data_IF_061357205854
#
_entry.id   IF_061357205854
#
_cell.length_a   1.000
_cell.length_b   1.000
_cell.length_c   1.000
_cell.angle_alpha   90.00
_cell.angle_beta   90.00
_cell.angle_gamma   90.00
#
_symmetry.space_group_name_H-M   'P 1'
#
loop_
_entity.id
_entity.type
_entity.pdbx_description
1 polymer ?
#
# COMPACT_ATOMS: atom_id res chain seq x y z
N UNK A 1 -1.34 5.49 51.95
CA UNK A 1 -1.48 4.81 50.85
C UNK A 1 -1.04 3.02 50.58
N UNK A 2 -2.90 2.54 50.41
CA UNK A 2 -2.69 0.88 50.11
C UNK A 2 -1.62 0.51 49.07
N UNK A 3 -0.61 -0.51 49.32
CA UNK A 3 -0.22 -1.42 48.46
C UNK A 3 -1.51 -1.82 47.17
N UNK A 4 -1.24 -2.32 46.18
CA UNK A 4 -2.26 -2.38 45.03
C UNK A 4 -2.32 -4.21 45.39
N UNK A 5 -3.60 -5.11 45.43
CA UNK A 5 -3.20 -6.27 45.32
C UNK A 5 -2.85 -7.29 44.34
N UNK A 6 -2.45 -8.50 44.40
CA UNK A 6 -1.74 -9.31 43.75
C UNK A 6 -2.34 -8.75 42.37
N UNK A 7 -4.11 -9.17 42.15
CA UNK A 7 -5.26 -9.23 41.30
C UNK A 7 -4.86 -7.55 40.41
N UNK A 8 -4.66 -6.76 41.25
CA UNK A 8 -4.45 -5.60 40.30
C UNK A 8 -3.02 -5.71 39.75
N UNK A 9 -1.63 -6.02 40.67
CA UNK A 9 -0.62 -5.94 39.61
C UNK A 9 -0.71 -6.98 38.25
N UNK A 10 -1.31 -8.10 38.41
CA UNK A 10 -1.59 -8.55 37.94
C UNK A 10 -2.23 -8.21 35.95
N UNK A 11 -3.20 -7.62 36.54
CA UNK A 11 -3.87 -6.65 34.97
C UNK A 11 -3.20 -5.54 34.99
N UNK A 12 -2.55 -4.74 35.74
CA UNK A 12 -1.41 -4.06 35.12
C UNK A 12 -0.40 -4.47 34.32
N UNK A 13 -0.25 -5.30 34.38
CA UNK A 13 1.02 -6.21 33.25
C UNK A 13 0.73 -6.54 32.45
N UNK A 14 -0.90 -7.24 32.23
CA UNK A 14 -1.46 -7.48 31.43
C UNK A 14 -1.63 -6.59 30.76
N UNK A 15 -2.47 -4.92 30.94
CA UNK A 15 -2.22 -3.97 29.86
C UNK A 15 -0.96 -3.73 29.38
N UNK A 16 0.09 -3.56 30.40
CA UNK A 16 1.46 -3.74 29.53
C UNK A 16 1.74 -4.26 28.53
N UNK A 17 1.79 -5.12 28.59
CA UNK A 17 2.06 -6.83 27.57
C UNK A 17 1.20 -6.01 26.49
N UNK A 18 -0.13 -5.99 26.43
CA UNK A 18 -0.93 -5.49 25.54
C UNK A 18 -0.07 -4.71 24.71
N UNK A 19 -0.11 -3.38 25.36
CA UNK A 19 0.22 -1.92 25.36
C UNK A 19 1.91 -1.96 24.21
N UNK A 20 2.59 -2.98 24.63
CA UNK A 20 3.95 -3.35 23.95
C UNK A 20 3.59 -4.13 22.75
N UNK A 21 2.70 -4.96 22.87
CA UNK A 21 1.97 -5.70 21.66
C UNK A 21 1.56 -4.79 20.49
N UNK A 22 1.05 -3.77 20.60
CA UNK A 22 0.61 -2.59 19.92
C UNK A 22 1.62 -1.89 19.20
N UNK A 23 2.35 -1.72 20.09
CA UNK A 23 4.03 -0.42 19.69
C UNK A 23 4.69 -1.26 19.13
N UNK A 24 4.83 -2.42 19.12
CA UNK A 24 5.93 -3.63 18.08
C UNK A 24 5.23 -3.98 16.42
N UNK A 25 3.71 -3.89 17.07
CA UNK A 25 3.19 -3.66 15.75
C UNK A 25 2.90 -2.68 14.69
N UNK A 26 2.72 -1.26 15.51
CA UNK A 26 2.68 -0.26 14.76
C UNK A 26 4.08 -0.02 14.50
N UNK A 27 5.05 -0.10 14.88
CA UNK A 27 6.61 0.54 14.53
C UNK A 27 6.43 -0.50 13.15
N UNK A 28 6.29 -1.90 13.12
CA UNK A 28 6.70 -2.87 12.08
C UNK A 28 5.66 -2.58 11.48
N UNK A 29 4.57 -2.36 11.16
CA UNK A 29 3.76 -1.82 10.03
C UNK A 29 4.45 -0.44 9.33
N UNK A 30 4.60 0.48 10.40
CA UNK A 30 5.11 1.98 9.86
C UNK A 30 6.32 1.29 9.23
N UNK A 31 7.41 0.68 9.81
CA UNK A 31 8.37 0.38 8.92
C UNK A 31 8.47 0.17 7.19
N UNK A 32 7.32 -1.13 7.26
CA UNK A 32 7.16 -2.20 5.93
C UNK A 32 6.21 -0.57 5.07
N UNK A 33 5.27 0.22 5.87
CA UNK A 33 4.82 1.26 4.70
C UNK A 33 5.66 2.28 4.38
N UNK A 34 6.21 2.77 5.45
CA UNK A 34 7.51 3.61 5.14
C UNK A 34 8.31 3.29 4.02
N UNK A 35 9.17 2.00 3.79
CA UNK A 35 9.59 1.25 3.55
C UNK A 35 8.97 1.80 1.56
N UNK A 36 7.84 0.96 1.29
CA UNK A 36 7.20 0.89 0.26
C UNK A 36 6.40 2.01 -0.09
N UNK A 37 6.69 3.11 0.52
CA UNK A 37 6.19 4.58 -0.10
C UNK A 37 7.25 5.51 -0.07
N UNK A 38 8.13 4.85 0.00
CA UNK A 38 9.99 5.55 -0.22
C UNK A 38 10.04 5.31 -2.28
N UNK A 39 10.27 3.49 -1.92
CA UNK A 39 10.16 2.95 -2.93
C UNK A 39 9.35 3.13 -4.42
N UNK A 40 8.28 3.80 -3.52
CA UNK A 40 7.27 4.53 -4.66
C UNK A 40 7.55 6.30 -4.81
N UNK A 41 7.91 6.74 -4.18
CA UNK A 41 8.03 7.79 -4.01
C UNK A 41 9.46 8.33 -5.40
N UNK A 42 10.37 6.71 -5.43
CA UNK A 42 11.77 7.02 -5.97
C UNK A 42 11.28 6.80 -7.59
N UNK A 43 10.47 5.49 -7.72
CA UNK A 43 9.90 5.03 -8.83
C UNK A 43 9.57 6.48 -9.70
N UNK A 44 8.21 6.82 -9.07
CA UNK A 44 7.22 7.32 -9.54
C UNK A 44 8.38 8.93 -10.25
N UNK A 45 9.15 9.19 -9.60
CA UNK A 45 10.37 10.18 -9.70
C UNK A 45 11.44 10.04 -10.58
N UNK A 46 11.91 8.75 -11.05
CA UNK A 46 12.57 8.17 -11.86
C UNK A 46 11.77 8.17 -13.45
N UNK A 47 10.37 7.76 -12.83
CA UNK A 47 9.18 7.90 -14.24
C UNK A 47 9.12 8.97 -14.36
N UNK A 48 8.61 9.90 -13.82
CA UNK A 48 8.35 11.60 -14.50
C UNK A 48 9.38 11.97 -15.00
N UNK A 49 11.13 11.70 -14.66
CA UNK A 49 12.22 12.25 -15.24
C UNK A 49 12.02 11.84 -16.64
N UNK A 50 12.22 10.50 -16.67
CA UNK A 50 12.42 9.57 -17.92
C UNK A 50 11.75 9.76 -19.18
N UNK A 51 10.35 10.09 -18.35
CA UNK A 51 9.22 10.94 -19.28
C UNK A 51 9.49 11.45 -19.88
N UNK A 52 9.84 12.76 -19.43
CA UNK A 52 10.64 13.98 -19.44
C UNK A 52 11.88 14.42 -20.17
N UNK A 53 12.29 12.97 -20.60
CA UNK A 53 13.58 12.64 -21.51
C UNK A 53 13.68 11.76 -23.09
N UNK A 54 11.82 11.58 -22.93
CA UNK A 54 11.99 10.57 -24.59
C UNK A 54 12.51 9.05 -24.28
N UNK A 55 12.61 8.48 -22.75
CA UNK A 55 13.28 7.74 -22.73
C UNK A 55 12.45 5.95 -22.64
N UNK A 56 12.07 5.95 -23.52
CA UNK A 56 10.80 4.54 -23.62
C UNK A 56 11.23 3.35 -23.42
N UNK A 57 12.78 2.82 -23.09
CA UNK A 57 12.61 1.85 -22.62
C UNK A 57 13.18 1.72 -21.04
N UNK A 58 13.55 2.69 -20.70
CA UNK A 58 13.40 2.99 -19.03
C UNK A 58 12.18 2.80 -18.87
N UNK A 59 10.93 3.27 -19.20
CA UNK A 59 9.49 3.38 -18.57
C UNK A 59 8.86 2.25 -18.76
N UNK A 60 9.23 1.75 -20.13
CA UNK A 60 8.45 0.18 -20.33
C UNK A 60 9.12 -0.95 -19.16
N UNK A 61 10.34 -0.85 -18.56
CA UNK A 61 10.87 -1.80 -17.61
C UNK A 61 10.10 -1.41 -16.29
N UNK A 62 9.94 0.13 -15.76
CA UNK A 62 9.15 0.70 -14.79
C UNK A 62 7.37 0.13 -14.16
N UNK A 63 6.74 0.24 -16.20
CA UNK A 63 5.35 -0.45 -15.88
C UNK A 63 5.61 -1.85 -15.45
N UNK A 64 6.98 -2.57 -16.54
CA UNK A 64 6.55 -4.17 -15.95
C UNK A 64 6.58 -4.33 -14.07
N UNK A 65 7.59 -3.97 -13.84
CA UNK A 65 8.15 -3.43 -12.39
C UNK A 65 6.55 -3.48 -11.41
N UNK A 66 5.86 -2.01 -11.84
CA UNK A 66 4.67 -1.96 -11.48
C UNK A 66 3.09 -2.75 -11.53
N UNK A 67 3.58 -3.72 -12.82
CA UNK A 67 2.48 -4.98 -13.18
C UNK A 67 2.77 -5.73 -12.22
N UNK A 68 4.06 -6.08 -11.64
CA UNK A 68 4.05 -7.25 -10.63
C UNK A 68 3.63 -7.20 -9.11
N UNK A 69 3.46 -5.75 -8.82
CA UNK A 69 3.60 -5.23 -7.55
C UNK A 69 1.86 -5.38 -7.39
N UNK A 70 1.11 -4.94 -8.88
CA UNK A 70 0.00 -5.18 -9.06
C UNK A 70 -0.74 -6.30 -8.64
N UNK A 71 0.40 -7.68 -9.10
CA UNK A 71 -0.13 -9.26 -9.17
C UNK A 71 0.08 -9.64 -7.72
N UNK A 72 1.06 -9.57 -6.90
CA UNK A 72 1.35 -9.55 -5.59
C UNK A 72 -0.15 -8.56 -4.56
N UNK A 73 -0.12 -7.55 -5.11
CA UNK A 73 -1.24 -6.96 -4.46
C UNK A 73 -2.59 -7.96 -4.26
N UNK A 74 -2.98 -8.60 -5.54
CA UNK A 74 -4.35 -9.41 -5.57
C UNK A 74 -4.21 -10.30 -5.16
N UNK A 75 -3.25 -10.91 -5.74
CA UNK A 75 -3.08 -12.21 -5.42
C UNK A 75 -2.73 -12.84 -3.99
N UNK A 76 -1.78 -12.00 -3.40
CA UNK A 76 -1.25 -12.39 -1.97
C UNK A 76 -1.83 -11.45 -0.53
N UNK A 77 -1.23 -9.37 -0.94
CA UNK A 77 -1.78 -9.42 0.06
C UNK A 77 -3.11 -8.95 0.79
N UNK A 78 -4.14 -8.51 -0.50
CA UNK A 78 -5.32 -8.46 -0.31
C UNK A 78 -5.84 -9.69 0.47
N UNK A 79 -6.03 -10.59 -0.36
CA UNK A 79 -6.98 -11.40 0.43
C UNK A 79 -6.01 -11.84 1.79
N UNK A 80 -5.05 -11.94 1.72
CA UNK A 80 -4.34 -12.67 3.52
C UNK A 80 -4.66 -11.17 4.25
N UNK A 81 -5.29 -9.95 4.04
CA UNK A 81 -5.77 -9.20 4.80
C UNK A 81 -6.68 -9.56 5.81
N UNK A 82 -6.58 -10.28 6.79
CA UNK A 82 -7.31 -10.19 8.27
C UNK A 82 -7.83 -9.31 8.66
N UNK A 83 -6.97 -7.99 9.22
CA UNK A 83 -7.49 -6.56 9.52
C UNK A 83 -8.35 -5.37 8.54
N UNK A 84 -9.51 -4.92 8.33
CA UNK A 84 -10.09 -4.05 7.79
C UNK A 84 -9.04 -3.00 7.54
N UNK A 85 -8.65 -2.57 7.97
CA UNK A 85 -7.54 -1.14 7.86
C UNK A 85 -6.46 -1.83 6.92
N UNK A 86 -5.93 -2.69 6.87
CA UNK A 86 -4.66 -3.08 6.34
C UNK A 86 -5.67 -3.70 4.66
N UNK A 87 -6.92 -4.10 4.99
CA UNK A 87 -7.27 -4.32 3.31
C UNK A 87 -7.50 -2.68 2.90
N UNK A 88 -8.21 -2.03 3.64
CA UNK A 88 -8.21 -0.66 2.95
C UNK A 88 -7.04 0.45 2.72
N UNK A 89 -5.72 -0.34 3.22
CA UNK A 89 -4.44 0.40 2.74
C UNK A 89 -4.13 -0.09 1.76
N UNK A 90 -4.47 -1.95 1.37
CA UNK A 90 -3.86 -2.27 0.25
C UNK A 90 -4.54 -1.84 -1.07
N UNK A 91 -5.77 -1.91 -0.98
CA UNK A 91 -6.59 -1.23 -1.56
C UNK A 91 -6.23 0.35 -2.24
N UNK A 92 -5.96 1.20 -1.45
CA UNK A 92 -5.89 2.37 -1.70
C UNK A 92 -4.11 2.40 -3.10
N UNK A 93 -3.28 1.51 -2.19
CA UNK A 93 -1.93 1.33 -3.01
C UNK A 93 -2.21 0.46 -4.36
N UNK A 94 -3.41 -0.21 -4.25
CA UNK A 94 -3.46 -0.73 -5.40
C UNK A 94 -4.15 0.18 -6.66
N UNK A 95 -5.22 1.15 -6.32
CA UNK A 95 -5.54 2.21 -6.76
C UNK A 95 -4.43 3.15 -7.03
N UNK A 96 -3.15 3.64 -6.31
CA UNK A 96 -2.31 4.45 -6.43
C UNK A 96 -1.16 3.86 -7.45
N UNK A 97 -1.04 2.75 -7.74
CA UNK A 97 -0.16 1.92 -8.85
C UNK A 97 -1.21 1.64 -10.43
N UNK A 98 -1.97 1.41 -10.35
CA UNK A 98 -3.10 1.35 -11.38
C UNK A 98 -3.21 3.26 -12.03
N UNK A 99 -2.93 4.21 -11.03
CA UNK A 99 -3.67 5.60 -11.52
C UNK A 99 -2.11 6.10 -12.04
N UNK A 100 -0.71 5.50 -11.59
CA UNK A 100 0.64 5.74 -12.28
C UNK A 100 0.37 5.40 -13.21
N UNK A 101 0.00 3.95 -13.79
CA UNK A 101 0.27 3.03 -15.16
C UNK A 101 -0.98 3.91 -15.81
N UNK A 102 -2.05 4.39 -15.75
CA UNK A 102 -3.11 4.91 -16.39
C UNK A 102 -2.69 6.72 -17.06
N UNK A 103 -2.03 7.09 -16.00
CA UNK A 103 -1.00 8.41 -16.55
C UNK A 103 0.22 8.11 -16.90
N UNK A 104 1.24 7.36 -17.46
CA UNK A 104 1.87 6.50 -18.13
C UNK A 104 1.68 6.02 -19.58
N UNK A 105 0.26 5.76 -19.58
CA UNK A 105 -0.66 4.82 -20.66
C UNK A 105 -1.07 5.94 -21.31
N UNK A 106 -0.57 7.15 -21.64
CA UNK A 106 -1.03 8.33 -22.39
C UNK A 106 -1.39 7.82 -24.12
N UNK A 107 -0.09 6.45 -24.30
CA UNK A 107 -0.95 5.53 -25.62
C UNK A 107 -1.49 4.41 -25.45
N UNK A 108 -2.57 4.29 -24.42
CA UNK A 108 -3.58 3.32 -24.50
C UNK A 108 -5.00 4.05 -25.55
N UNK A 109 -5.19 3.36 -26.40
CA UNK A 109 -6.25 3.58 -26.94
C UNK A 109 -7.66 3.53 -26.51
N UNK A 110 -8.41 4.26 -26.63
CA UNK A 110 -10.11 4.08 -26.19
C UNK A 110 -10.56 3.17 -25.04
N UNK A 111 -10.64 1.57 -25.25
CA UNK A 111 -11.18 0.95 -24.81
C UNK A 111 -10.06 0.33 -23.51
N UNK A 112 -8.99 0.21 -23.48
CA UNK A 112 -8.26 -0.28 -22.71
C UNK A 112 -7.60 1.27 -21.76
N UNK A 113 -7.73 2.70 -21.92
CA UNK A 113 -8.01 3.24 -21.26
C UNK A 113 -9.40 3.52 -20.29
N UNK A 114 -10.33 3.34 -20.92
CA UNK A 114 -11.75 3.21 -20.10
C UNK A 114 -11.34 1.93 -19.13
N UNK A 115 -10.72 0.73 -19.49
CA UNK A 115 -10.80 -0.45 -18.33
C UNK A 115 -9.93 0.10 -17.12
N UNK A 116 -8.64 0.80 -17.63
CA UNK A 116 -7.82 1.21 -16.63
C UNK A 116 -8.59 2.36 -15.81
N UNK A 117 -9.48 3.38 -16.16
CA UNK A 117 -10.01 4.32 -14.93
C UNK A 117 -11.39 3.40 -14.11
N UNK A 118 -12.30 2.41 -15.10
CA UNK A 118 -12.92 1.52 -14.51
C UNK A 118 -11.69 0.73 -13.16
N UNK A 119 -10.91 0.06 -13.45
CA UNK A 119 -10.05 -0.47 -12.65
C UNK A 119 -9.89 0.21 -11.18
N UNK A 120 -9.07 1.53 -11.72
CA UNK A 120 -8.70 2.62 -10.52
C UNK A 120 -9.96 3.38 -9.61
N UNK A 121 -10.83 3.26 -10.32
CA UNK A 121 -12.29 3.68 -9.96
C UNK A 121 -12.73 2.49 -8.91
N UNK A 122 -12.54 1.86 -9.23
CA UNK A 122 -13.20 0.59 -8.51
C UNK A 122 -12.45 0.38 -7.16
N UNK A 123 -11.03 0.18 -7.43
CA UNK A 123 -9.94 -0.18 -6.39
C UNK A 123 -9.55 0.72 -5.15
N UNK A 124 -10.49 2.41 -5.64
CA UNK A 124 -10.86 3.55 -4.72
C UNK A 124 -11.95 3.28 -3.71
N UNK A 125 -12.96 3.02 -4.81
CA UNK A 125 -14.34 2.70 -4.06
C UNK A 125 -14.25 1.82 -3.42
N UNK A 126 -13.19 0.83 -3.36
CA UNK A 126 -13.34 -0.81 -2.40
C UNK A 126 -12.30 -0.45 -0.84
N UNK A 127 -11.49 0.46 -1.38
CA UNK A 127 -10.96 1.37 -0.21
C UNK A 127 -11.92 2.51 0.79
N UNK A 128 -13.33 2.66 0.33
CA UNK A 128 -13.64 3.70 1.35
C UNK A 128 -14.50 2.89 2.06
N UNK A 129 -14.88 1.57 1.99
CA UNK A 129 -15.80 0.28 2.60
C UNK A 129 -15.28 0.35 3.77
#
# INVERSE_FOLDING_TARGET
MAAPSPREENVYMEKLAEQAEWNLLSVAYKNVIGARRASWCIVSSIEQKDESHGNQDHVSVIKESCGGILKLLDQKLVPTAAAADSKVFYLKMKGDYLLSLLNLAEFKTGDERKVAVENTLNAYKSAQV
#
